data_IF_392198215575
#
_entry.id   IF_392198215575
#
_cell.length_a   1.000
_cell.length_b   1.000
_cell.length_c   1.000
_cell.angle_alpha   90.00
_cell.angle_beta   90.00
_cell.angle_gamma   90.00
#
_symmetry.space_group_name_H-M   'P 1'
#
loop_
_entity.id
_entity.type
_entity.pdbx_description
1 polymer ?
#
# COMPACT_ATOMS: atom_id res chain seq x y z
N UNK A 1 10.67 -42.97 51.25
CA UNK A 1 9.61 -42.45 52.69
C UNK A 1 8.96 -41.68 51.99
N UNK A 2 8.09 -41.59 51.93
CA UNK A 2 6.84 -40.78 51.99
C UNK A 2 6.08 -39.97 52.74
N UNK A 3 6.46 -38.19 53.26
CA UNK A 3 6.21 -37.69 54.02
C UNK A 3 4.88 -36.63 53.54
N UNK A 4 3.97 -37.00 53.95
CA UNK A 4 2.39 -36.08 53.22
C UNK A 4 2.72 -35.11 54.97
N UNK A 5 2.32 -33.40 53.84
CA UNK A 5 2.00 -32.58 54.90
C UNK A 5 0.89 -31.47 53.96
N UNK A 6 -0.93 -31.73 55.30
CA UNK A 6 -1.83 -30.95 54.86
C UNK A 6 -1.53 -29.79 54.57
N UNK A 7 -2.57 -29.06 53.54
CA UNK A 7 -2.90 -27.49 53.76
C UNK A 7 -3.65 -27.28 54.41
N UNK A 8 -3.97 -26.46 55.20
CA UNK A 8 -4.98 -25.77 56.19
C UNK A 8 -6.37 -25.23 55.07
N UNK A 9 -7.68 -25.38 55.08
CA UNK A 9 -9.01 -25.02 55.10
C UNK A 9 -9.00 -23.43 55.31
N UNK A 10 -9.51 -22.57 53.79
CA UNK A 10 -9.93 -21.02 54.20
C UNK A 10 -11.03 -21.19 53.99
N UNK A 11 -11.98 -20.94 54.19
CA UNK A 11 -13.12 -20.52 54.43
C UNK A 11 -13.76 -18.67 54.25
N UNK A 12 -14.15 -18.98 52.90
CA UNK A 12 -14.04 -18.07 51.94
C UNK A 12 -15.85 -17.46 51.77
N UNK A 13 -16.48 -16.27 52.61
CA UNK A 13 -17.99 -16.40 52.55
C UNK A 13 -18.38 -15.89 50.97
N UNK A 14 -18.83 -16.46 50.18
CA UNK A 14 -19.61 -16.01 48.68
C UNK A 14 -20.32 -14.75 49.12
N UNK A 15 -20.02 -13.60 49.04
CA UNK A 15 -20.90 -12.12 48.65
C UNK A 15 -22.12 -12.24 47.71
N UNK A 16 -23.31 -12.31 47.79
CA UNK A 16 -23.82 -12.24 46.52
C UNK A 16 -23.59 -10.91 46.12
N UNK A 17 -23.37 -10.50 45.04
CA UNK A 17 -23.81 -9.61 44.08
C UNK A 17 -24.84 -9.34 43.18
N UNK A 18 -25.62 -8.34 43.88
CA UNK A 18 -26.98 -8.44 43.38
C UNK A 18 -26.69 -7.49 42.12
N UNK A 19 -27.14 -7.74 40.89
CA UNK A 19 -27.14 -7.23 39.53
C UNK A 19 -28.12 -6.48 39.68
N UNK A 20 -28.59 -5.48 39.70
CA UNK A 20 -29.74 -4.28 39.54
C UNK A 20 -29.32 -4.33 37.92
N UNK A 21 -30.80 -4.75 36.98
CA UNK A 21 -30.84 -4.12 35.86
C UNK A 21 -30.79 -2.60 35.88
N UNK A 22 -30.18 -1.77 35.09
CA UNK A 22 -30.55 -0.45 34.84
C UNK A 22 -31.00 -0.46 33.40
N UNK A 23 -32.09 0.17 33.11
CA UNK A 23 -32.88 0.62 32.35
C UNK A 23 -32.29 1.04 31.15
N UNK A 24 -32.63 0.43 30.07
CA UNK A 24 -32.97 1.26 28.36
C UNK A 24 -33.01 2.29 28.04
N UNK A 25 -31.81 3.45 28.06
CA UNK A 25 -32.24 4.73 27.15
C UNK A 25 -31.88 4.34 25.75
N UNK A 26 -33.19 4.55 24.99
CA UNK A 26 -33.45 4.97 23.69
C UNK A 26 -32.46 6.15 22.97
N UNK A 27 -31.14 6.33 22.62
CA UNK A 27 -30.90 6.75 21.96
C UNK A 27 -31.16 7.37 20.73
N UNK A 28 -31.83 8.50 20.50
CA UNK A 28 -31.86 9.07 19.19
C UNK A 28 -31.08 9.16 18.55
N UNK A 29 -30.92 8.41 17.42
CA UNK A 29 -29.96 8.40 16.25
C UNK A 29 -29.84 9.69 15.68
N UNK A 30 -29.24 10.40 15.39
CA UNK A 30 -28.73 11.53 14.92
C UNK A 30 -28.31 11.42 13.52
N UNK A 31 -28.60 11.05 12.71
CA UNK A 31 -28.29 11.37 11.54
C UNK A 31 -27.35 12.04 11.37
N UNK A 32 -25.49 12.39 11.29
CA UNK A 32 -24.73 13.14 11.02
C UNK A 32 -25.68 14.23 9.66
N UNK A 33 -24.68 15.16 9.56
CA UNK A 33 -24.42 15.68 7.84
C UNK A 33 -24.29 15.46 7.28
N UNK A 34 -24.92 14.74 6.27
CA UNK A 34 -24.44 13.82 4.94
C UNK A 34 -23.35 14.96 4.83
N UNK A 35 -23.47 15.87 4.07
CA UNK A 35 -22.74 16.89 3.26
C UNK A 35 -20.96 16.99 4.03
N UNK A 36 -20.83 17.08 5.17
CA UNK A 36 -20.00 16.87 5.87
C UNK A 36 -18.48 15.93 5.40
N UNK A 37 -19.49 14.76 5.73
CA UNK A 37 -18.83 12.73 4.93
C UNK A 37 -18.53 13.15 3.48
N UNK A 38 -19.39 13.93 2.94
CA UNK A 38 -19.26 14.22 1.24
C UNK A 38 -17.95 15.15 1.07
N UNK A 39 -18.06 16.37 1.83
CA UNK A 39 -17.20 17.27 1.51
C UNK A 39 -15.53 16.81 1.93
N UNK A 40 -15.31 15.87 2.73
CA UNK A 40 -14.14 15.06 3.28
C UNK A 40 -14.01 14.40 2.67
N UNK A 41 -14.69 13.28 1.91
CA UNK A 41 -14.33 12.24 0.58
C UNK A 41 -13.73 12.82 -0.26
N UNK A 42 -14.08 14.53 -0.78
CA UNK A 42 -13.73 14.76 -2.02
C UNK A 42 -12.44 15.26 -1.70
N UNK A 43 -11.93 16.31 -0.56
CA UNK A 43 -10.98 16.76 0.22
C UNK A 43 -9.93 15.30 -0.06
N UNK A 44 -10.26 14.53 0.39
CA UNK A 44 -9.61 13.08 0.57
C UNK A 44 -9.12 12.12 -0.46
N UNK A 45 -9.76 12.36 -1.76
CA UNK A 45 -9.90 11.75 -2.89
C UNK A 45 -9.08 12.85 -3.69
N UNK A 46 -9.49 14.41 -3.71
CA UNK A 46 -8.19 15.38 -4.13
C UNK A 46 -6.62 15.44 -3.64
N UNK A 47 -6.39 15.03 -2.74
CA UNK A 47 -5.27 14.80 -1.73
C UNK A 47 -4.39 13.08 -2.73
N UNK A 48 -5.45 12.04 -2.62
CA UNK A 48 -4.79 10.94 -3.23
C UNK A 48 -4.24 11.19 -4.42
N UNK A 49 -5.26 11.88 -5.43
CA UNK A 49 -5.25 12.08 -6.70
C UNK A 49 -3.76 13.09 -6.94
N UNK A 50 -3.58 13.94 -6.43
CA UNK A 50 -2.25 14.86 -6.17
C UNK A 50 -1.33 13.71 -6.00
N UNK A 51 -1.20 13.23 -5.35
CA UNK A 51 -0.36 12.21 -4.08
C UNK A 51 0.32 11.67 -5.07
N UNK A 52 -0.90 10.68 -5.96
CA UNK A 52 -0.55 9.80 -7.03
C UNK A 52 0.23 10.22 -8.07
N UNK A 53 -0.31 11.91 -8.82
CA UNK A 53 0.54 12.75 -9.45
C UNK A 53 2.08 12.97 -9.39
N UNK A 54 1.99 13.49 -8.13
CA UNK A 54 3.67 13.68 -7.41
C UNK A 54 4.44 12.20 -7.75
N UNK A 55 4.01 10.97 -7.48
CA UNK A 55 4.74 10.25 -7.42
C UNK A 55 4.88 9.37 -8.90
N UNK A 56 4.03 9.36 -9.63
CA UNK A 56 4.10 9.20 -11.40
C UNK A 56 4.98 10.84 -11.99
N UNK A 57 5.16 11.52 -11.76
CA UNK A 57 5.94 12.82 -12.61
C UNK A 57 7.08 12.51 -11.60
N UNK A 58 7.53 11.61 -10.42
CA UNK A 58 8.66 11.74 -9.71
C UNK A 58 9.59 10.60 -10.71
N UNK A 59 8.45 9.21 -10.75
CA UNK A 59 8.88 8.55 -11.33
C UNK A 59 9.41 8.74 -13.10
N UNK A 60 8.83 9.55 -13.75
CA UNK A 60 9.21 9.85 -15.53
C UNK A 60 10.75 10.69 -15.03
N UNK A 61 10.56 11.50 -14.21
CA UNK A 61 11.95 11.86 -14.25
C UNK A 61 12.97 11.49 -13.61
N UNK A 62 13.05 10.43 -12.73
CA UNK A 62 13.82 9.42 -12.54
C UNK A 62 14.14 8.32 -13.94
N UNK A 63 12.91 8.24 -14.45
CA UNK A 63 13.06 7.54 -15.38
C UNK A 63 14.03 7.88 -16.84
N UNK A 64 14.10 8.76 -16.91
CA UNK A 64 15.02 9.79 -18.03
C UNK A 64 16.15 10.18 -17.24
N UNK A 65 16.64 9.77 -16.10
CA UNK A 65 18.09 9.91 -15.81
C UNK A 65 18.97 8.49 -16.57
N UNK A 66 18.33 7.44 -16.80
CA UNK A 66 18.72 6.15 -17.08
C UNK A 66 19.61 6.27 -18.23
N UNK A 67 19.65 6.68 -18.73
CA UNK A 67 20.45 7.13 -20.01
C UNK A 67 20.71 5.36 -20.85
N UNK A 68 21.96 5.38 -21.22
CA UNK A 68 22.25 3.87 -21.47
C UNK A 68 22.35 3.01 -20.52
N UNK A 69 22.36 2.95 -19.31
CA UNK A 69 22.43 1.84 -18.42
C UNK A 69 21.38 0.91 -17.98
N UNK A 70 20.50 1.05 -19.21
CA UNK A 70 19.07 0.06 -19.18
C UNK A 70 19.50 -1.53 -18.16
N UNK A 71 20.77 -2.21 -18.87
CA UNK A 71 21.11 -3.20 -18.40
C UNK A 71 21.89 -3.48 -17.54
N UNK A 72 21.90 -2.21 -16.55
CA UNK A 72 23.22 -2.45 -15.27
C UNK A 72 22.13 -2.63 -14.54
N UNK A 73 22.63 -3.80 -13.41
CA UNK A 73 21.94 -4.42 -12.08
C UNK A 73 20.97 -3.00 -11.24
N UNK A 74 20.16 -3.55 -10.81
CA UNK A 74 19.22 -2.83 -10.13
C UNK A 74 18.74 -3.22 -8.67
N UNK A 75 17.70 -3.87 -8.92
CA UNK A 75 16.94 -4.44 -7.31
C UNK A 75 17.13 -6.15 -7.87
N UNK A 76 17.51 -6.89 -6.72
CA UNK A 76 17.65 -7.95 -6.80
C UNK A 76 17.90 -9.04 -8.04
N UNK A 77 17.20 -9.78 -9.15
CA UNK A 77 17.34 -10.14 -10.05
C UNK A 77 17.35 -9.48 -11.23
N UNK A 78 16.50 -7.87 -10.83
CA UNK A 78 16.12 -6.89 -11.80
C UNK A 78 17.45 -6.39 -12.61
N UNK A 79 17.55 -5.78 -13.76
CA UNK A 79 18.16 -4.91 -14.29
C UNK A 79 17.50 -3.97 -14.38
N UNK A 80 18.10 -2.13 -14.58
CA UNK A 80 17.25 -1.27 -14.67
C UNK A 80 16.38 -1.41 -15.27
N UNK A 81 16.15 -1.78 -16.61
CA UNK A 81 15.04 -2.04 -18.07
C UNK A 81 13.73 -2.80 -17.07
N UNK A 82 14.08 -3.87 -16.56
CA UNK A 82 13.39 -4.74 -15.44
C UNK A 82 12.56 -3.98 -14.38
N UNK A 83 13.20 -3.23 -13.51
CA UNK A 83 12.53 -2.31 -12.76
C UNK A 83 11.75 -1.46 -12.94
N UNK A 84 12.51 -0.43 -14.47
CA UNK A 84 11.16 0.20 -15.01
C UNK A 84 9.74 0.06 -15.28
N UNK A 85 10.45 -1.23 -16.22
CA UNK A 85 9.30 -2.31 -16.77
C UNK A 85 7.75 -2.48 -15.91
N UNK A 86 8.29 -2.91 -14.53
CA UNK A 86 7.34 -3.26 -13.09
C UNK A 86 7.18 -1.92 -12.84
N UNK A 87 8.20 -0.90 -12.46
CA UNK A 87 7.22 0.37 -11.94
C UNK A 87 6.33 0.86 -12.96
N UNK A 88 6.33 1.05 -14.01
CA UNK A 88 5.64 1.28 -15.10
C UNK A 88 4.22 0.72 -15.03
N UNK A 89 4.34 -0.67 -14.58
CA UNK A 89 2.58 -1.88 -14.09
C UNK A 89 1.93 -1.14 -13.27
N UNK A 90 2.43 -0.11 -12.02
CA UNK A 90 1.31 0.93 -11.47
C UNK A 90 0.79 1.79 -12.02
N UNK A 91 1.32 2.17 -13.27
CA UNK A 91 0.64 3.37 -13.76
C UNK A 91 -0.35 2.23 -15.11
N UNK A 92 -0.13 1.21 -15.44
CA UNK A 92 -0.63 0.52 -16.70
C UNK A 92 -1.72 -0.38 -16.37
N UNK A 93 -1.60 -0.94 -14.40
CA UNK A 93 -2.77 -1.66 -14.31
C UNK A 93 -3.94 -0.54 -13.47
N UNK A 94 -3.71 0.60 -13.34
CA UNK A 94 -4.86 1.96 -13.14
C UNK A 94 -5.77 1.86 -14.40
N UNK A 95 -5.05 1.72 -15.57
CA UNK A 95 -5.74 1.99 -16.60
C UNK A 95 -6.44 0.99 -17.25
N UNK A 96 -5.93 -0.71 -17.07
CA UNK A 96 -6.60 -1.78 -17.58
C UNK A 96 -7.75 -1.91 -16.44
N UNK A 97 -7.26 -1.94 -15.11
CA UNK A 97 -8.44 -2.20 -14.36
C UNK A 97 -9.42 -1.37 -14.11
N UNK A 98 -9.57 -0.15 -14.37
CA UNK A 98 -10.38 0.84 -14.29
C UNK A 98 -11.06 0.87 -15.95
N UNK A 99 -10.90 0.05 -17.00
CA UNK A 99 -11.74 -0.36 -17.95
C UNK A 99 -12.37 -2.04 -17.73
N UNK A 100 -12.25 -2.22 -16.67
CA UNK A 100 -12.76 -3.44 -16.16
C UNK A 100 -13.65 -3.37 -14.85
N UNK A 101 -14.93 -3.47 -15.06
CA UNK A 101 -15.73 -2.96 -13.67
C UNK A 101 -16.34 -4.36 -13.04
N UNK A 102 -16.17 -3.88 -11.74
CA UNK A 102 -16.80 -4.89 -10.36
C UNK A 102 -18.29 -4.80 -10.09
N UNK A 103 -18.93 -5.62 -9.69
CA UNK A 103 -19.89 -5.73 -9.61
C UNK A 103 -20.25 -5.30 -7.98
N UNK A 104 -19.06 -6.11 -6.90
CA UNK A 104 -18.94 -5.33 -5.64
C UNK A 104 -18.12 -5.60 -5.11
N UNK A 105 -17.25 -4.87 -3.53
CA UNK A 105 -16.07 -4.54 -3.34
C UNK A 105 -15.49 -5.69 -2.16
N UNK A 106 -15.06 -6.59 -2.60
CA UNK A 106 -14.27 -7.85 -2.13
C UNK A 106 -13.00 -7.60 -1.15
N UNK A 107 -12.50 -6.28 -1.85
CA UNK A 107 -11.16 -5.43 -1.34
C UNK A 107 -11.29 -4.23 -0.45
N UNK A 108 -11.35 -4.07 0.78
CA UNK A 108 -11.72 -2.68 1.06
C UNK A 108 -11.16 -1.88 1.08
N UNK A 109 -9.78 -2.26 1.24
CA UNK A 109 -8.48 -1.67 1.86
C UNK A 109 -7.02 -1.48 0.98
N UNK A 110 -6.68 -0.63 0.57
CA UNK A 110 -4.73 -0.94 0.18
C UNK A 110 -4.10 -1.68 1.05
N UNK A 111 -4.20 -2.02 2.32
CA UNK A 111 -3.74 -3.06 3.24
C UNK A 111 -4.21 -4.41 2.95
N UNK A 112 -6.04 -4.32 2.57
CA UNK A 112 -6.39 -5.71 2.65
C UNK A 112 -5.62 -6.30 1.07
N UNK A 113 -5.62 -5.29 0.10
CA UNK A 113 -4.75 -5.56 -1.07
C UNK A 113 -3.30 -5.91 -1.11
N UNK A 114 -2.77 -5.68 -0.17
CA UNK A 114 -1.47 -5.86 0.15
C UNK A 114 -1.46 -7.38 0.69
N UNK A 115 -2.00 -7.33 1.55
CA UNK A 115 -2.60 -8.76 2.31
C UNK A 115 -3.05 -9.89 1.53
N UNK A 116 -3.70 -9.75 0.51
CA UNK A 116 -4.46 -10.56 -0.33
C UNK A 116 -3.27 -10.93 -1.67
N UNK A 117 -2.37 -9.78 -1.94
CA UNK A 117 -1.31 -10.16 -2.97
C UNK A 117 0.41 -10.90 -2.76
N UNK A 118 -0.06 -10.86 -1.09
CA UNK A 118 1.39 -11.24 -0.61
C UNK A 118 1.80 -12.72 -1.23
N UNK A 119 1.25 -13.66 -1.08
CA UNK A 119 1.74 -14.95 -1.99
C UNK A 119 1.80 -14.52 -3.73
N UNK A 120 1.10 -13.89 -4.48
CA UNK A 120 1.63 -13.73 -5.55
C UNK A 120 3.10 -12.58 -5.95
N UNK A 121 2.97 -11.56 -4.79
CA UNK A 121 4.23 -11.31 -4.68
C UNK A 121 5.60 -11.57 -4.25
N UNK A 122 5.33 -13.33 -3.50
CA UNK A 122 6.26 -13.96 -3.52
C UNK A 122 6.68 -15.27 -4.50
N UNK A 123 5.78 -14.98 -5.69
CA UNK A 123 6.04 -16.10 -6.76
C UNK A 123 7.18 -15.79 -7.73
N UNK A 124 8.12 -16.62 -7.68
CA UNK A 124 9.09 -16.07 -9.00
C UNK A 124 8.76 -16.13 -10.17
N UNK A 125 7.25 -15.98 -10.56
CA UNK A 125 7.19 -15.72 -12.00
C UNK A 125 6.10 -14.14 -12.00
N UNK A 126 6.47 -13.40 -10.43
CA UNK A 126 6.85 -12.14 -10.24
C UNK A 126 7.81 -11.27 -11.04
N UNK A 127 8.88 -11.75 -10.74
CA UNK A 127 10.46 -11.89 -11.95
C UNK A 127 10.53 -11.16 -13.03
N UNK A 128 9.45 -12.32 -13.81
CA UNK A 128 9.33 -12.51 -15.23
C UNK A 128 8.28 -11.44 -15.16
N UNK A 129 7.39 -10.93 -14.55
CA UNK A 129 6.63 -10.09 -15.32
C UNK A 129 7.23 -8.46 -15.45
N UNK A 130 8.12 -8.54 -14.27
CA UNK A 130 9.09 -7.56 -14.53
C UNK A 130 9.73 -7.14 -15.67
N UNK A 131 10.54 -8.20 -16.19
CA UNK A 131 11.37 -8.64 -17.59
C UNK A 131 10.48 -8.15 -18.57
N UNK A 132 9.20 -8.73 -18.34
CA UNK A 132 8.58 -8.98 -20.03
C UNK A 132 7.73 -7.15 -20.34
N UNK A 133 7.35 -6.25 -18.94
CA UNK A 133 7.18 -4.86 -18.70
C UNK A 133 8.28 -4.38 -19.31
N UNK A 134 9.51 -4.69 -18.94
CA UNK A 134 10.72 -4.00 -19.20
C UNK A 134 10.50 -4.26 -21.18
N UNK A 135 10.63 -4.88 -21.09
CA UNK A 135 10.58 -5.71 -23.13
C UNK A 135 9.72 -4.57 -23.85
N UNK A 136 8.11 -4.79 -22.90
CA UNK A 136 7.24 -3.55 -23.53
C UNK A 136 7.32 -2.12 -23.66
N UNK A 137 8.57 -2.06 -22.85
CA UNK A 137 8.46 -0.12 -22.97
C UNK A 137 9.41 -0.21 -24.30
N UNK A 138 10.00 -1.14 -25.23
CA UNK A 138 10.40 -0.90 -26.58
C UNK A 138 11.63 -0.03 -26.56
N UNK A 139 12.14 0.54 -27.94
CA UNK A 139 13.46 1.06 -28.20
C UNK A 139 13.77 2.03 -27.18
N UNK A 140 12.78 3.23 -26.68
CA UNK A 140 12.75 4.25 -25.88
C UNK A 140 12.00 4.18 -24.74
N UNK A 141 12.57 3.43 -23.79
CA UNK A 141 11.52 3.38 -22.46
C UNK A 141 11.34 4.68 -21.88
N UNK A 142 12.25 5.89 -21.88
CA UNK A 142 11.60 6.89 -20.78
C UNK A 142 11.07 7.74 -22.11
N UNK A 143 10.53 7.66 -23.52
CA UNK A 143 9.78 8.06 -23.90
C UNK A 143 8.55 7.75 -23.62
N UNK A 144 8.75 6.35 -23.47
CA UNK A 144 7.49 5.27 -23.95
C UNK A 144 6.66 5.60 -21.72
N UNK A 145 7.40 5.88 -21.07
CA UNK A 145 6.91 5.74 -19.75
C UNK A 145 6.42 7.42 -19.26
N UNK A 146 6.92 8.37 -19.97
CA UNK A 146 6.45 9.53 -20.27
C UNK A 146 5.01 9.68 -20.54
N UNK A 147 5.09 8.69 -21.80
CA UNK A 147 3.62 8.42 -22.47
C UNK A 147 2.61 7.87 -21.50
N UNK A 148 2.56 7.09 -21.03
CA UNK A 148 2.46 6.26 -20.25
C UNK A 148 2.11 7.04 -19.09
N UNK A 149 2.37 7.71 -18.20
CA UNK A 149 2.35 8.02 -17.17
C UNK A 149 0.71 9.72 -17.74
N UNK A 150 1.18 10.42 -18.63
CA UNK A 150 0.44 11.46 -19.27
C UNK A 150 -1.09 10.99 -19.59
N UNK A 151 -1.21 9.56 -19.85
CA UNK A 151 -2.75 9.14 -20.08
C UNK A 151 -2.83 8.45 -19.23
N UNK A 152 -2.20 7.70 -18.30
CA UNK A 152 -2.91 7.47 -17.08
C UNK A 152 -3.36 8.95 -16.15
N UNK A 153 -2.54 9.94 -15.86
CA UNK A 153 -2.77 11.03 -15.00
C UNK A 153 -4.36 11.58 -15.31
N UNK A 154 -4.41 11.48 -17.48
CA UNK A 154 -5.77 11.85 -17.51
C UNK A 154 -6.59 11.60 -17.06
N UNK A 155 -6.29 9.77 -17.36
CA UNK A 155 -7.86 8.80 -16.97
C UNK A 155 -8.37 9.43 -15.48
N UNK A 156 -6.81 9.18 -14.55
CA UNK A 156 -7.34 9.87 -13.24
C UNK A 156 -7.78 10.78 -12.91
N UNK A 157 -7.72 11.67 -13.39
CA UNK A 157 -8.08 13.08 -13.50
C UNK A 157 -9.72 13.24 -13.60
N UNK A 158 -9.87 12.38 -14.64
CA UNK A 158 -11.48 12.21 -14.92
C UNK A 158 -12.51 11.72 -13.78
N UNK A 159 -11.86 11.14 -13.16
CA UNK A 159 -12.69 10.15 -12.17
C UNK A 159 -13.15 10.97 -10.60
N UNK A 160 -13.95 10.43 -9.98
CA UNK A 160 -14.52 10.58 -8.56
C UNK A 160 -14.03 9.63 -7.43
N UNK A 161 -13.46 8.62 -7.65
CA UNK A 161 -12.28 7.43 -7.07
C UNK A 161 -13.66 6.99 -6.56
N UNK A 162 -15.10 7.08 -6.93
CA UNK A 162 -16.30 5.66 -6.48
C UNK A 162 -16.11 4.70 -7.41
N UNK A 163 -15.50 4.64 -8.60
CA UNK A 163 -14.83 3.41 -9.50
C UNK A 163 -14.91 2.23 -8.89
N UNK A 164 -15.86 1.27 -9.13
CA UNK A 164 -15.39 -0.32 -8.84
C UNK A 164 -14.97 -0.48 -9.71
N UNK A 165 -13.12 -0.93 -9.93
CA UNK A 165 -12.69 -1.85 -10.14
C UNK A 165 -12.52 -2.81 -10.25
N UNK A 166 -12.08 -4.23 -11.25
CA UNK A 166 -11.88 -5.33 -10.85
C UNK A 166 -10.29 -5.34 -10.62
N UNK A 167 -9.53 -6.04 -10.18
CA UNK A 167 -8.42 -6.35 -9.10
C UNK A 167 -7.94 -7.72 -9.55
N UNK A 168 -6.56 -8.39 -9.30
CA UNK A 168 -6.08 -9.13 -9.52
C UNK A 168 -6.65 -10.08 -7.75
N UNK A 169 -6.97 -9.08 -6.82
CA UNK A 169 -7.43 -9.82 -5.70
C UNK A 169 -8.89 -9.78 -5.37
N UNK A 170 -9.87 -9.11 -6.52
CA UNK A 170 -11.31 -8.75 -6.36
C UNK A 170 -11.58 -7.60 -6.83
N UNK A 171 -12.96 -7.05 -6.65
CA UNK A 171 -13.36 -6.12 -7.07
C UNK A 171 -13.29 -4.91 -5.48
N UNK A 172 -12.52 -3.66 -5.83
CA UNK A 172 -12.03 -2.44 -5.76
C UNK A 172 -12.58 -1.38 -6.34
N UNK A 173 -12.65 -0.34 -5.17
CA UNK A 173 -12.86 1.33 -5.07
C UNK A 173 -11.44 1.69 -5.72
N UNK A 174 -11.71 2.28 -7.04
CA UNK A 174 -10.49 3.53 -6.97
C UNK A 174 -9.74 4.21 -6.06
N UNK A 175 -10.57 4.76 -5.33
CA UNK A 175 -9.76 5.57 -3.99
C UNK A 175 -9.40 4.96 -3.34
N UNK A 176 -9.67 3.29 -3.06
CA UNK A 176 -8.80 2.33 -2.25
C UNK A 176 -7.36 1.53 -2.65
N UNK A 177 -7.77 1.38 -4.12
CA UNK A 177 -7.08 0.92 -4.93
C UNK A 177 -5.63 2.10 -5.03
N UNK A 178 -5.76 3.32 -5.47
CA UNK A 178 -4.55 4.29 -6.10
C UNK A 178 -3.83 4.13 -5.18
N UNK A 179 -3.65 4.57 -3.38
CA UNK A 179 -2.81 4.41 -2.58
C UNK A 179 -1.39 3.15 -2.35
N UNK A 180 -2.15 1.88 -2.88
CA UNK A 180 -1.14 1.23 -3.43
C UNK A 180 -0.45 1.04 -4.70
N UNK A 181 -0.98 1.99 -5.50
CA UNK A 181 -0.42 2.24 -6.52
C UNK A 181 1.03 3.24 -6.84
N UNK A 182 0.55 4.41 -5.57
CA UNK A 182 1.62 5.52 -5.53
C UNK A 182 2.51 4.61 -4.14
N UNK A 183 1.89 3.79 -3.26
CA UNK A 183 3.26 2.90 -2.62
C UNK A 183 4.00 2.58 -3.56
N UNK A 184 3.62 1.68 -4.75
CA UNK A 184 4.56 0.68 -5.78
C UNK A 184 5.40 2.02 -6.55
N UNK A 185 4.94 2.70 -6.68
CA UNK A 185 5.46 4.33 -7.40
C UNK A 185 6.61 5.04 -6.44
N UNK A 186 6.33 5.22 -5.67
CA UNK A 186 7.60 5.72 -4.21
C UNK A 186 8.69 4.93 -3.77
N UNK A 187 8.43 3.51 -3.21
CA UNK A 187 9.02 2.40 -3.36
C UNK A 187 9.85 2.27 -4.61
N UNK A 188 9.53 1.71 -5.72
CA UNK A 188 10.35 1.17 -6.88
C UNK A 188 10.93 2.67 -7.41
N UNK A 189 10.05 3.91 -7.38
CA UNK A 189 11.29 5.11 -8.24
C UNK A 189 12.40 5.09 -6.70
N UNK A 190 12.36 4.93 -5.65
CA UNK A 190 13.54 4.82 -5.07
C UNK A 190 14.38 4.19 -5.02
N UNK A 191 14.34 2.89 -5.34
CA UNK A 191 14.64 1.25 -5.47
C UNK A 191 15.79 2.25 -7.41
N UNK A 192 15.51 2.71 -8.29
CA UNK A 192 15.53 3.14 -9.31
C UNK A 192 16.58 4.07 -8.88
N UNK A 193 16.78 5.05 -8.34
CA UNK A 193 17.04 6.24 -7.99
C UNK A 193 18.69 5.79 -7.19
N UNK A 194 18.60 4.92 -6.67
CA UNK A 194 19.07 4.14 -5.48
C UNK A 194 20.38 3.62 -6.50
N UNK A 195 19.44 2.55 -7.77
CA UNK A 195 20.41 2.04 -8.79
C UNK A 195 21.24 2.75 -9.53
N UNK A 196 20.50 3.97 -9.33
CA UNK A 196 21.50 5.46 -10.42
C UNK A 196 22.15 6.22 -9.99
N UNK A 197 22.69 5.59 -8.65
CA UNK A 197 23.62 6.36 -7.68
C UNK A 197 22.74 7.89 -7.55
N UNK A 198 21.62 7.93 -7.71
CA UNK A 198 20.91 9.52 -7.55
C UNK A 198 20.28 9.24 -5.73
N UNK A 199 19.83 10.11 -5.28
CA UNK A 199 19.40 10.69 -3.94
C UNK A 199 17.65 9.93 -4.38
N UNK A 200 17.47 9.40 -3.13
CA UNK A 200 16.07 8.89 -3.62
C UNK A 200 14.96 10.06 -2.54
N UNK A 201 14.90 11.13 -3.52
CA UNK A 201 13.87 12.12 -2.91
C UNK A 201 12.87 12.12 -3.35
N UNK A 202 11.86 11.35 -2.67
CA UNK A 202 10.80 11.11 -2.75
C UNK A 202 9.46 12.34 -2.34
N UNK A 203 8.83 12.76 -3.10
CA UNK A 203 8.01 13.24 -3.18
C UNK A 203 7.13 13.30 -1.53
N UNK A 204 7.54 14.76 -1.06
CA UNK A 204 6.88 14.67 0.67
C UNK A 204 5.38 13.82 0.65
N UNK A 205 3.80 14.42 0.26
CA UNK A 205 3.26 13.98 -0.70
C UNK A 205 3.03 11.90 -0.48
N UNK A 206 3.47 11.93 -1.79
CA UNK A 206 4.18 9.86 -1.83
C UNK A 206 4.60 9.54 -0.75
N UNK A 207 5.47 9.89 -0.15
CA UNK A 207 5.98 9.13 0.95
C UNK A 207 5.49 9.24 2.40
N UNK A 208 4.37 10.37 2.75
CA UNK A 208 3.54 10.76 3.82
C UNK A 208 2.31 9.59 3.65
N UNK A 209 2.16 9.29 2.30
CA UNK A 209 1.11 8.02 2.09
C UNK A 209 1.53 6.90 2.56
N UNK A 210 2.54 6.77 1.56
CA UNK A 210 3.42 5.22 1.84
C UNK A 210 3.74 4.55 3.22
N UNK A 211 4.15 5.62 3.98
CA UNK A 211 4.98 5.36 5.16
C UNK A 211 3.41 4.97 6.21
N UNK A 212 2.31 5.84 6.30
CA UNK A 212 0.90 5.33 6.97
C UNK A 212 0.37 3.82 6.07
N UNK A 213 0.49 3.43 4.93
CA UNK A 213 -0.03 2.23 4.77
C UNK A 213 1.16 1.41 5.57
N UNK A 214 2.59 1.40 5.11
CA UNK A 214 3.71 0.75 5.78
C UNK A 214 3.23 0.65 7.70
N UNK A 215 2.72 1.90 8.07
CA UNK A 215 2.61 1.30 9.78
C UNK A 215 1.31 0.79 10.01
N UNK A 216 0.15 0.56 8.74
CA UNK A 216 -1.23 0.38 8.93
C UNK A 216 -0.91 -1.37 8.62
N UNK A 217 0.15 -1.33 7.76
CA UNK A 217 0.45 -2.83 7.55
C UNK A 217 1.13 -3.43 8.77
N UNK A 218 1.88 -2.60 9.35
CA UNK A 218 3.05 -3.33 10.34
C UNK A 218 2.65 -3.60 11.62
N UNK A 219 1.09 -2.62 11.86
CA UNK A 219 0.18 -2.93 12.95
C UNK A 219 -0.82 -4.35 12.64
N UNK A 220 -0.78 -4.63 11.56
CA UNK A 220 -1.82 -5.59 11.60
C UNK A 220 -1.14 -6.75 11.52
N UNK A 221 0.23 -7.25 11.16
CA UNK A 221 0.92 -8.20 11.10
C UNK A 221 1.83 -8.06 12.81
N UNK A 222 1.10 -7.11 13.43
CA UNK A 222 2.01 -7.30 14.89
C UNK A 222 3.40 -7.24 15.04
N UNK A 223 3.74 -6.48 14.01
CA UNK A 223 5.22 -6.25 13.93
C UNK A 223 5.99 -4.82 14.01
N UNK A 224 4.61 -3.68 14.84
CA UNK A 224 4.68 -2.63 14.97
C UNK A 224 5.68 -2.32 15.77
N UNK A 225 5.83 -2.85 17.49
CA UNK A 225 7.18 -2.43 18.19
C UNK A 225 8.36 -2.91 17.27
N UNK A 226 9.12 -3.50 17.11
CA UNK A 226 10.37 -3.71 16.17
C UNK A 226 10.24 -2.80 15.46
N UNK A 227 9.14 -2.15 14.52
CA UNK A 227 9.37 -1.08 13.73
C UNK A 227 9.76 0.03 14.13
N UNK A 228 8.95 0.12 15.23
CA UNK A 228 9.07 1.35 15.93
C UNK A 228 10.48 1.63 16.58
N UNK A 229 11.15 0.35 17.36
CA UNK A 229 12.56 0.74 17.83
C UNK A 229 13.01 0.59 16.60
N UNK A 230 13.24 0.43 15.34
CA UNK A 230 14.11 0.93 14.45
C UNK A 230 14.19 1.83 14.16
N UNK A 231 12.60 2.88 13.25
CA UNK A 231 12.57 3.83 12.85
C UNK A 231 13.00 4.92 14.04
N UNK A 232 13.20 4.84 15.21
CA UNK A 232 13.53 5.66 16.31
C UNK A 232 14.90 5.24 16.62
N UNK A 233 16.01 4.23 15.88
CA UNK A 233 17.21 4.21 16.33
C UNK A 233 17.49 3.65 17.08
N UNK A 234 16.79 2.63 17.86
CA UNK A 234 16.89 1.70 19.32
C UNK A 234 17.67 0.13 18.58
N UNK A 235 17.33 -0.38 18.09
CA UNK A 235 17.62 -1.64 17.16
C UNK A 235 17.52 -1.71 15.77
N UNK A 236 18.16 -2.25 14.93
CA UNK A 236 18.23 -2.54 13.79
C UNK A 236 16.67 -3.78 13.05
N UNK A 237 16.52 -3.28 11.93
CA UNK A 237 15.74 -4.37 11.45
C UNK A 237 16.23 -5.64 11.18
N UNK A 238 15.51 -7.16 11.31
CA UNK A 238 16.43 -8.24 10.97
C UNK A 238 16.44 -8.27 9.71
N UNK A 239 17.36 -8.99 8.80
CA UNK A 239 17.62 -9.33 7.12
C UNK A 239 15.82 -10.05 6.96
N UNK A 240 16.44 -9.54 5.59
CA UNK A 240 14.79 -9.65 4.91
C UNK A 240 13.29 -9.24 5.62
N UNK A 241 13.47 -8.05 6.74
CA UNK A 241 12.18 -7.90 7.43
C UNK A 241 11.52 -6.98 6.28
N UNK A 242 10.18 -7.26 6.02
CA UNK A 242 9.20 -6.76 5.10
C UNK A 242 7.60 -6.52 6.11
N UNK A 243 6.89 -5.65 5.69
CA UNK A 243 5.68 -5.84 6.02
C UNK A 243 4.80 -5.97 4.73
N UNK A 244 5.38 -6.12 3.91
CA UNK A 244 4.29 -6.08 2.87
C UNK A 244 4.82 -8.13 2.74
#
# INVERSE_FOLDING_TARGET
MAGTVRAPAVTGRARRLVVRAASAVRGRSAAGPVGASVARMDVAWEDSRRTFADAAQWFVRTAALVGDRWSEPALGEWDVRALVGHTSRSLLTVETYLARPAATIEVASAGDYFRATRAVAADPAFAARGRDAGVALGSDPATTVAGIAGRVLRLVEARDGTELLTTIAGGMRLADYLPTRTFELAVHTADLATALGAPPDVPATAAAQALRLVADLAVAEGVAGPLLLALTGRTGLPAGFSVL
#
